data_IF_537206043223
#
_entry.id   IF_537206043223
#
_cell.length_a   1.000
_cell.length_b   1.000
_cell.length_c   1.000
_cell.angle_alpha   90.00
_cell.angle_beta   90.00
_cell.angle_gamma   90.00
#
_symmetry.space_group_name_H-M   'P 1'
#
loop_
_entity.id
_entity.type
_entity.pdbx_description
1 polymer ?
#
# COMPACT_ATOMS: atom_id res chain seq x y z
N UNK A 1 1.56 6.62 18.94
CA UNK A 1 2.64 7.82 18.58
C UNK A 1 1.96 8.00 16.74
N UNK A 2 2.05 8.96 16.17
CA UNK A 2 1.53 9.25 14.63
C UNK A 2 2.46 9.30 14.38
N UNK A 3 3.03 8.79 13.12
CA UNK A 3 4.80 8.60 12.17
C UNK A 3 3.66 9.15 10.90
N UNK A 4 4.69 9.67 10.17
CA UNK A 4 4.21 10.17 8.61
C UNK A 4 5.82 9.93 7.99
N UNK A 5 5.38 10.14 6.37
CA UNK A 5 6.36 9.79 5.82
C UNK A 5 5.98 11.25 4.34
N UNK A 6 6.64 12.12 3.93
CA UNK A 6 6.23 12.77 2.47
C UNK A 6 7.19 12.26 1.53
N UNK A 7 6.68 11.82 -0.19
CA UNK A 7 7.02 11.41 -1.12
C UNK A 7 6.31 11.84 -1.88
N UNK A 8 6.81 12.43 -2.99
CA UNK A 8 6.32 12.94 -4.36
C UNK A 8 6.40 10.93 -4.95
N UNK A 9 4.77 10.63 -5.09
CA UNK A 9 4.79 9.25 -5.31
C UNK A 9 4.62 9.07 -7.05
N UNK A 10 3.43 10.36 -7.69
CA UNK A 10 3.36 9.92 -8.97
C UNK A 10 4.41 10.70 -9.76
N UNK A 11 5.41 11.13 -9.05
CA UNK A 11 6.53 12.21 -9.57
C UNK A 11 5.76 13.26 -10.32
N UNK A 12 4.24 14.17 -10.14
CA UNK A 12 4.02 15.18 -10.22
C UNK A 12 4.63 16.66 -9.73
N UNK A 13 6.11 16.57 -9.17
CA UNK A 13 6.05 17.57 -8.20
C UNK A 13 5.69 17.94 -7.03
N UNK A 14 4.59 17.77 -6.36
CA UNK A 14 3.74 17.54 -5.57
C UNK A 14 3.83 16.47 -4.55
N UNK A 15 4.39 16.49 -3.12
CA UNK A 15 4.86 15.21 -2.78
C UNK A 15 3.56 15.15 -1.74
N UNK A 16 2.83 13.61 -1.76
CA UNK A 16 1.82 13.04 -0.92
C UNK A 16 2.53 13.22 0.30
N UNK A 17 1.50 13.05 1.60
CA UNK A 17 1.68 12.45 2.89
C UNK A 17 1.26 11.05 3.23
N UNK A 18 1.74 10.58 4.08
CA UNK A 18 1.49 8.79 4.27
C UNK A 18 1.26 9.34 5.96
N UNK A 19 0.05 9.02 6.44
CA UNK A 19 0.00 9.09 7.99
C UNK A 19 0.00 8.00 8.26
N UNK A 20 0.33 7.34 10.21
CA UNK A 20 -0.11 6.23 10.38
C UNK A 20 0.03 6.68 11.55
N UNK A 21 -1.34 6.09 12.52
CA UNK A 21 -1.61 6.11 13.56
C UNK A 21 -0.84 5.48 14.42
N UNK A 22 0.18 4.38 14.22
CA UNK A 22 1.35 3.64 15.28
C UNK A 22 2.44 3.51 14.70
N UNK A 23 3.69 3.12 15.49
CA UNK A 23 4.93 2.39 14.76
C UNK A 23 5.26 1.11 14.92
N UNK A 24 3.53 0.33 14.74
CA UNK A 24 3.60 -0.93 14.11
C UNK A 24 2.76 -1.43 12.97
N UNK A 25 3.26 -2.93 12.22
CA UNK A 25 2.97 -2.76 11.07
C UNK A 25 1.57 -3.01 11.19
N UNK A 26 0.67 -3.38 11.74
CA UNK A 26 -0.92 -3.20 11.61
C UNK A 26 -1.56 -1.76 11.51
N UNK A 27 -0.90 -0.79 11.91
CA UNK A 27 -1.49 0.31 11.73
C UNK A 27 -1.59 1.12 10.15
N UNK A 28 -1.17 0.18 9.44
CA UNK A 28 -1.12 0.82 8.08
C UNK A 28 -0.74 2.42 7.54
N UNK A 29 -0.97 3.10 6.44
CA UNK A 29 -1.25 4.53 6.45
C UNK A 29 -2.34 4.81 5.54
N UNK A 30 -2.50 6.62 6.06
CA UNK A 30 -3.83 7.17 5.07
C UNK A 30 -2.41 7.99 4.19
N UNK A 31 -3.33 8.01 3.25
CA UNK A 31 -2.74 8.62 1.81
C UNK A 31 -2.95 9.75 2.08
N UNK A 32 -2.79 11.07 1.90
CA UNK A 32 -3.25 12.17 1.36
C UNK A 32 -2.68 12.65 0.04
N UNK A 33 -3.43 13.15 -0.88
CA UNK A 33 -2.83 14.47 -2.05
C UNK A 33 -2.63 15.54 -1.98
N UNK A 34 -1.95 16.92 -2.64
CA UNK A 34 -2.67 17.86 -2.55
C UNK A 34 -3.08 17.68 -4.21
N UNK A 35 -4.42 18.12 -4.94
CA UNK A 35 -4.45 17.48 -6.64
C UNK A 35 -5.30 19.31 -6.99
N UNK A 36 -4.78 20.13 -7.95
CA UNK A 36 -5.52 21.22 -8.27
C UNK A 36 -5.85 22.14 -6.94
N UNK A 37 -4.89 22.49 -6.41
CA UNK A 37 -4.96 22.90 -4.81
C UNK A 37 -5.99 22.73 -4.22
N UNK A 38 -6.08 21.17 -4.09
CA UNK A 38 -7.34 20.58 -3.04
C UNK A 38 -6.52 19.37 -2.13
N UNK A 39 -6.43 19.40 -1.07
CA UNK A 39 -5.88 18.04 -0.59
C UNK A 39 -7.37 17.18 -0.36
N UNK A 40 -6.97 15.99 -0.85
CA UNK A 40 -7.56 15.08 -0.67
C UNK A 40 -7.00 13.76 -0.56
N UNK A 41 -7.99 13.04 0.60
CA UNK A 41 -7.65 11.76 1.66
C UNK A 41 -8.05 10.70 0.42
N UNK A 42 -7.31 10.16 0.09
CA UNK A 42 -7.14 8.75 -1.06
C UNK A 42 -7.63 7.49 -0.09
N UNK A 43 -7.15 7.13 1.00
CA UNK A 43 -7.82 6.61 1.59
C UNK A 43 -6.51 5.82 2.50
N UNK A 44 -7.07 4.32 3.25
CA UNK A 44 -6.15 3.80 4.24
C UNK A 44 -5.20 2.32 3.39
N UNK A 45 -3.98 2.45 3.17
CA UNK A 45 -3.27 1.24 2.92
C UNK A 45 -2.31 0.80 3.75
N UNK A 46 -2.23 -0.93 3.47
CA UNK A 46 -0.76 -1.90 4.00
C UNK A 46 -1.29 -2.26 5.50
N UNK A 47 -2.98 -1.99 6.27
CA UNK A 47 -2.99 -2.58 7.19
C UNK A 47 -2.61 -3.75 7.47
N UNK A 48 -2.03 -4.58 8.46
CA UNK A 48 -1.54 -5.79 8.93
C UNK A 48 -0.24 -5.83 7.69
N UNK A 49 0.07 -5.41 6.72
CA UNK A 49 1.25 -5.58 5.76
C UNK A 49 1.74 -4.54 5.12
N UNK A 50 1.86 -5.11 3.86
CA UNK A 50 3.14 -3.35 3.19
C UNK A 50 2.06 -2.66 2.25
N UNK A 51 2.84 -1.39 2.31
CA UNK A 51 2.29 -0.34 1.46
C UNK A 51 3.79 -0.42 0.02
N UNK A 52 3.49 0.01 -0.74
CA UNK A 52 3.95 -0.16 -1.68
C UNK A 52 3.66 0.76 -3.14
N UNK A 53 4.78 1.44 -3.84
CA UNK A 53 4.19 2.12 -5.09
C UNK A 53 5.08 1.46 -5.77
N UNK A 54 4.90 1.28 -7.09
CA UNK A 54 5.42 0.97 -8.72
C UNK A 54 5.49 2.11 -9.49
N UNK A 55 6.48 2.91 -9.22
CA UNK A 55 6.57 4.13 -10.14
C UNK A 55 6.54 4.07 -11.32
N UNK A 56 7.15 3.10 -12.02
CA UNK A 56 6.53 2.56 -13.85
C UNK A 56 5.55 2.75 -14.23
N UNK A 57 4.95 1.63 -13.52
CA UNK A 57 3.33 1.60 -14.14
C UNK A 57 2.43 2.56 -13.00
N UNK A 58 2.44 3.16 -12.09
CA UNK A 58 1.82 4.32 -11.51
C UNK A 58 0.78 3.61 -10.65
N UNK A 59 1.58 2.27 -9.95
CA UNK A 59 0.44 1.65 -8.96
C UNK A 59 0.66 1.60 -7.47
N UNK A 60 -0.20 1.89 -6.96
CA UNK A 60 -0.23 1.25 -5.44
C UNK A 60 -0.45 0.20 -5.55
N UNK A 61 0.51 -0.88 -4.57
CA UNK A 61 0.49 -2.23 -3.79
C UNK A 61 0.11 -1.94 -2.40
N UNK A 62 -1.21 -2.40 -1.93
CA UNK A 62 -1.85 -2.77 -0.78
C UNK A 62 -1.42 -3.89 0.05
N UNK A 63 -0.94 -4.61 0.65
CA UNK A 63 -0.69 -5.74 0.78
C UNK A 63 -1.39 -6.01 2.40
N UNK A 64 -2.23 -7.59 2.37
CA UNK A 64 -2.35 -7.56 4.09
C UNK A 64 -2.04 -8.80 4.13
N UNK A 65 -1.27 -9.46 5.10
CA UNK A 65 -1.29 -11.21 5.74
C UNK A 65 -1.50 -11.19 7.18
N UNK A 66 -2.15 -12.39 7.27
CA UNK A 66 -2.34 -12.82 8.40
C UNK A 66 -3.03 -14.25 8.39
N UNK A 67 -2.62 -14.69 9.46
CA UNK A 67 -3.12 -16.46 9.78
C UNK A 67 -3.09 -17.17 8.81
N UNK A 68 -2.28 -17.50 7.56
CA UNK A 68 -1.78 -18.02 6.75
C UNK A 68 -2.74 -17.68 5.43
N UNK A 69 -3.73 -15.97 5.98
CA UNK A 69 -4.63 -15.67 4.38
C UNK A 69 -3.91 -14.26 4.30
N UNK A 70 -3.68 -13.94 2.71
CA UNK A 70 -2.89 -12.92 2.09
C UNK A 70 -4.00 -12.47 0.94
N UNK A 71 -4.16 -11.12 1.28
CA UNK A 71 -4.45 -10.16 0.62
C UNK A 71 -3.73 -9.14 -0.21
N UNK A 72 -4.13 -8.78 -1.55
CA UNK A 72 -2.89 -8.06 -2.45
C UNK A 72 -4.29 -7.18 -3.00
N UNK A 73 -4.62 -5.42 -2.85
CA UNK A 73 -5.27 -5.07 -3.89
C UNK A 73 -3.77 -4.07 -4.50
N UNK A 74 -4.19 -3.73 -5.75
CA UNK A 74 -3.44 -3.06 -6.34
C UNK A 74 -4.19 -1.66 -7.23
N UNK A 75 -4.22 -0.36 -6.95
CA UNK A 75 -4.53 0.97 -7.26
C UNK A 75 -3.90 1.27 -8.43
N UNK A 76 -4.55 2.01 -9.26
CA UNK A 76 -3.53 2.66 -9.79
C UNK A 76 -3.97 4.24 -9.29
N UNK A 77 -2.91 5.06 -9.48
CA UNK A 77 -2.52 7.04 -9.16
C UNK A 77 -2.25 7.62 -9.56
N UNK A 78 -3.52 8.39 -10.25
CA UNK A 78 -3.16 9.00 -11.35
C UNK A 78 -4.25 10.20 -11.02
N UNK A 79 -3.60 12.09 -11.39
CA UNK A 79 -4.60 13.02 -11.13
C UNK A 79 -5.08 13.02 -9.46
N UNK A 80 -4.75 12.80 -8.58
CA UNK A 80 -5.01 12.80 -7.31
C UNK A 80 -6.48 11.94 -6.91
N UNK A 81 -6.13 10.81 -7.64
CA UNK A 81 -7.22 9.85 -7.59
C UNK A 81 -6.85 8.56 -7.34
N UNK A 82 -7.10 7.44 -6.86
CA UNK A 82 -6.96 5.85 -6.96
C UNK A 82 -7.81 4.83 -7.25
N UNK A 83 -7.98 4.30 -8.02
CA UNK A 83 -8.65 3.43 -8.89
C UNK A 83 -8.89 1.61 -8.57
N UNK A 84 -9.03 0.96 -8.02
CA UNK A 84 -8.76 -0.50 -7.69
C UNK A 84 -8.84 -1.27 -8.91
N UNK A 85 -7.46 -1.61 -9.43
CA UNK A 85 -7.48 -2.43 -10.71
C UNK A 85 -7.79 -3.87 -10.53
N UNK A 86 -7.33 -4.42 -9.45
CA UNK A 86 -7.08 -6.19 -9.45
C UNK A 86 -6.94 -5.91 -7.59
N UNK A 87 -7.62 -7.15 -7.16
CA UNK A 87 -7.56 -7.49 -5.98
C UNK A 87 -6.91 -9.21 -5.84
N UNK A 88 -6.32 -9.83 -5.50
CA UNK A 88 -5.94 -11.19 -5.17
C UNK A 88 -6.06 -11.78 -3.35
N UNK A 89 -6.58 -12.31 -3.05
CA UNK A 89 -6.77 -13.58 -2.08
C UNK A 89 -6.41 -14.87 -2.36
N UNK A 90 -5.45 -15.18 -1.58
CA UNK A 90 -4.94 -16.69 -1.10
C UNK A 90 -5.11 -16.97 0.32
N UNK A 91 -5.29 -18.41 0.55
CA UNK A 91 -5.11 -18.91 1.56
C UNK A 91 -4.59 -20.24 1.77
N UNK A 92 -3.14 -20.18 2.24
CA UNK A 92 -2.32 -21.47 1.91
C UNK A 92 -2.52 -22.64 3.08
N UNK A 93 -4.08 -23.06 3.61
CA UNK A 93 -4.38 -24.04 4.62
C UNK A 93 -3.35 -24.66 5.46
N UNK A 94 -2.59 -23.39 6.32
CA UNK A 94 -1.62 -23.69 6.79
C UNK A 94 -1.82 -24.83 8.24
N UNK A 95 -3.34 -24.52 9.09
CA UNK A 95 -3.80 -24.74 9.79
C UNK A 95 -4.60 -26.46 9.73
N UNK A 96 -4.23 -27.74 11.11
CA UNK A 96 -4.39 -28.77 10.62
C UNK A 96 -5.75 -29.16 10.51
N UNK A 97 -6.74 -28.16 10.73
CA UNK A 97 -8.45 -28.30 10.56
C UNK A 97 -9.06 -27.22 9.49
N UNK A 98 -7.72 -26.75 8.37
CA UNK A 98 -8.17 -25.51 7.61
C UNK A 98 -8.97 -26.11 6.20
N UNK A 99 -9.60 -25.37 6.06
CA UNK A 99 -10.05 -25.98 4.37
C UNK A 99 -8.90 -25.83 3.78
N UNK A 100 -9.30 -26.57 2.06
CA UNK A 100 -8.06 -26.40 1.22
C UNK A 100 -7.91 -25.05 0.72
N UNK A 101 -6.62 -25.28 0.05
CA UNK A 101 -5.95 -23.98 -0.43
C UNK A 101 -6.91 -23.29 -1.28
N UNK A 102 -7.28 -21.80 -0.91
CA UNK A 102 -8.19 -21.00 -1.77
C UNK A 102 -7.33 -20.05 -2.72
N UNK A 103 -7.84 -19.75 -4.14
CA UNK A 103 -6.85 -18.62 -4.54
C UNK A 103 -8.20 -18.03 -5.17
N UNK A 104 -8.66 -16.60 -5.14
CA UNK A 104 -9.64 -15.74 -5.75
C UNK A 104 -8.63 -14.83 -6.44
N UNK A 105 -8.91 -14.10 -7.66
CA UNK A 105 -8.84 -12.71 -8.36
C UNK A 105 -10.59 -11.60 -8.44
N UNK A 106 -10.39 -10.63 -7.71
CA UNK A 106 -11.65 -9.72 -7.64
C UNK A 106 -12.68 -10.99 -6.87
N UNK A 107 -12.01 -11.35 -6.12
CA UNK A 107 -13.48 -12.29 -5.27
C UNK A 107 -13.89 -13.80 -6.23
N UNK A 108 -13.62 -13.70 -7.38
CA UNK A 108 -14.11 -14.93 -8.21
C UNK A 108 -12.64 -16.32 -7.57
N UNK A 109 -13.42 -17.30 -7.55
CA UNK A 109 -12.28 -18.60 -6.93
C UNK A 109 -11.73 -19.04 -8.92
N UNK A 110 -10.46 -19.39 -7.97
CA UNK A 110 -9.85 -19.46 -9.40
C UNK A 110 -8.59 -21.02 -9.07
N UNK A 111 -8.29 -21.46 -10.19
CA UNK A 111 -7.13 -22.21 -9.79
C UNK A 111 -5.80 -21.89 -9.73
N UNK A 112 -4.94 -22.25 -9.05
CA UNK A 112 -3.88 -21.85 -8.46
C UNK A 112 -2.68 -20.95 -9.58
N UNK A 113 -2.66 -21.42 -10.53
CA UNK A 113 -2.04 -21.55 -11.85
C UNK A 113 -2.45 -20.49 -12.31
N UNK A 114 -4.04 -20.02 -12.87
CA UNK A 114 -4.40 -18.71 -13.38
C UNK A 114 -3.88 -17.58 -12.62
N UNK A 115 -3.94 -17.97 -10.91
CA UNK A 115 -4.07 -17.28 -10.18
C UNK A 115 -2.16 -16.73 -9.98
N UNK A 116 -1.69 -17.47 -9.80
CA UNK A 116 -0.14 -17.55 -9.99
C UNK A 116 0.32 -16.60 -11.47
N UNK A 117 -0.17 -16.60 -12.42
CA UNK A 117 0.21 -16.40 -13.87
C UNK A 117 -0.39 -14.89 -14.16
N UNK A 118 -1.88 -14.72 -12.86
CA UNK A 118 -1.69 -13.01 -13.12
C UNK A 118 -1.43 -12.32 -12.28
N UNK A 119 -0.71 -12.95 -10.98
CA UNK A 119 0.04 -12.24 -9.98
C UNK A 119 1.17 -11.83 -10.13
N UNK A 120 1.98 -12.70 -11.34
CA UNK A 120 3.50 -12.65 -11.92
C UNK A 120 3.57 -11.32 -12.39
N UNK A 121 2.18 -10.85 -12.70
CA UNK A 121 2.22 -9.71 -14.03
C UNK A 121 2.55 -8.17 -13.50
N UNK A 122 1.91 -7.99 -12.27
CA UNK A 122 2.19 -7.38 -11.22
C UNK A 122 3.52 -7.31 -10.20
N UNK A 123 4.35 -7.77 -10.47
CA UNK A 123 5.70 -8.34 -9.76
C UNK A 123 6.07 -7.02 -10.12
N UNK A 124 7.07 -6.40 -8.93
CA UNK A 124 8.48 -5.02 -9.17
C UNK A 124 9.15 -5.51 -8.35
N UNK A 125 10.27 -4.41 -8.44
CA UNK A 125 11.00 -4.69 -7.17
C UNK A 125 10.88 -3.51 -6.36
N UNK A 126 10.67 -4.22 -5.31
CA UNK A 126 10.26 -2.78 -3.97
C UNK A 126 11.44 -2.33 -3.79
N UNK A 127 10.57 -0.70 -3.63
CA UNK A 127 12.16 0.57 -3.49
C UNK A 127 12.08 0.22 -1.83
N UNK A 128 13.16 0.00 -1.17
CA UNK A 128 13.86 -0.05 0.11
C UNK A 128 13.66 1.26 0.67
N UNK A 129 13.38 2.46 -0.18
CA UNK A 129 13.60 3.99 0.49
C UNK A 129 12.20 4.36 0.62
N UNK A 130 11.25 3.66 -0.02
CA UNK A 130 9.27 3.56 0.55
C UNK A 130 9.31 3.06 1.88
N UNK A 131 9.51 4.14 2.69
CA UNK A 131 9.23 3.68 4.45
C UNK A 131 7.82 4.87 4.62
N UNK A 132 6.38 4.06 4.74
CA UNK A 132 5.48 4.54 5.22
C UNK A 132 5.66 5.70 6.34
N UNK A 133 6.69 5.33 7.21
CA UNK A 133 6.39 5.06 9.01
C UNK A 133 8.08 5.92 9.18
N UNK A 134 8.65 6.90 8.26
CA UNK A 134 9.79 7.38 8.74
C UNK A 134 10.01 8.26 9.40
N UNK A 135 8.50 9.59 9.85
CA UNK A 135 8.81 10.39 10.65
C UNK A 135 8.03 10.47 11.90
N UNK A 136 8.67 10.92 12.75
CA UNK A 136 7.58 11.12 14.36
C UNK A 136 7.05 12.38 14.25
N UNK A 137 5.96 12.84 15.08
CA UNK A 137 5.20 14.17 14.46
C UNK A 137 5.94 14.91 15.82
N UNK A 138 7.06 14.75 15.75
CA UNK A 138 7.64 16.40 17.12
C UNK A 138 7.54 17.23 16.33
N UNK A 139 7.85 18.41 17.30
CA UNK A 139 7.97 19.76 16.52
C UNK A 139 9.24 19.42 15.88
N UNK A 140 10.46 19.44 16.87
CA UNK A 140 11.61 19.05 15.69
C UNK A 140 11.70 18.52 14.35
N UNK A 141 11.62 17.27 14.43
CA UNK A 141 10.99 16.39 13.17
C UNK A 141 10.16 17.49 12.03
N UNK A 142 9.31 18.50 12.27
CA UNK A 142 8.24 19.14 11.47
C UNK A 142 8.91 20.16 10.95
N UNK A 143 9.60 21.05 11.73
CA UNK A 143 10.57 22.11 11.41
C UNK A 143 11.61 21.88 10.69
N UNK A 144 12.36 20.46 11.14
CA UNK A 144 13.60 19.75 10.63
C UNK A 144 13.47 19.66 8.88
N UNK A 145 12.16 19.04 8.60
CA UNK A 145 11.71 19.09 7.40
C UNK A 145 11.51 19.53 6.38
N UNK A 146 10.54 20.85 7.09
CA UNK A 146 9.86 21.99 6.47
C UNK A 146 11.33 22.65 5.67
N UNK A 147 12.35 23.03 6.42
CA UNK A 147 13.56 23.21 5.97
C UNK A 147 14.14 22.77 4.70
N UNK A 148 13.87 21.58 4.66
CA UNK A 148 14.52 21.12 3.61
C UNK A 148 14.17 20.84 2.23
N UNK A 149 12.35 21.53 2.32
CA UNK A 149 11.65 21.94 1.26
C UNK A 149 11.44 23.21 0.83
#
# INVERSE_FOLDING_TARGET
>A
MVMFNIYDIDEDGIPELLLSEGAYHAAGGTLYTAYLDKLACLGEYGGWGEFQYDPERKYIHSSFFQMGSGYLSIYSFENGETTEIISFYMYNGSFPSAPEAEYKINDEDVPEDVFNAEYEKYSFDFREDFIVRKYDTTQNTIESILKQH
#
